data_IF_869819091292
#
_entry.id   IF_869819091292
#
_cell.length_a   1.000
_cell.length_b   1.000
_cell.length_c   1.000
_cell.angle_alpha   90.00
_cell.angle_beta   90.00
_cell.angle_gamma   90.00
#
_symmetry.space_group_name_H-M   'P 1'
#
loop_
_entity.id
_entity.type
_entity.pdbx_description
1 polymer ?
#
# COMPACT_ATOMS: atom_id res chain seq x y z
N UNK A 1 -8.89 13.91 -2.84
CA UNK A 1 -7.90 13.03 -1.80
C UNK A 1 -7.82 11.85 -2.64
N UNK A 2 -6.94 10.84 -2.66
CA UNK A 2 -6.43 9.74 -3.16
C UNK A 2 -7.37 8.38 -3.67
N UNK A 3 -8.51 8.76 -3.15
CA UNK A 3 -9.49 8.00 -3.37
C UNK A 3 -10.50 7.78 -5.43
N UNK A 4 -9.85 6.37 -5.39
CA UNK A 4 -10.27 5.53 -6.74
C UNK A 4 -8.90 5.94 -7.12
N UNK A 5 -7.94 6.71 -7.14
CA UNK A 5 -6.81 5.99 -7.67
C UNK A 5 -5.89 5.06 -7.49
N UNK A 6 -5.74 4.01 -8.59
CA UNK A 6 -4.85 2.59 -8.70
C UNK A 6 -3.49 2.76 -7.75
N UNK A 7 -3.65 1.46 -7.03
CA UNK A 7 -2.23 1.35 -5.90
C UNK A 7 -2.09 0.13 -6.71
N UNK A 8 -0.16 -0.19 -6.80
CA UNK A 8 0.53 -1.04 -6.19
C UNK A 8 1.01 -1.66 -5.34
N UNK A 9 0.30 -2.72 -4.40
CA UNK A 9 0.62 -3.03 -2.99
C UNK A 9 1.50 -3.78 -3.01
N UNK A 10 2.98 -4.15 -2.68
CA UNK A 10 3.81 -5.03 -2.48
C UNK A 10 4.37 -4.96 -0.78
N UNK A 11 4.75 -6.34 -0.41
CA UNK A 11 5.56 -6.22 0.77
C UNK A 11 7.03 -6.01 0.54
N UNK A 12 7.32 -5.37 1.56
CA UNK A 12 8.80 -4.68 1.75
C UNK A 12 9.32 -5.54 2.95
N UNK A 13 8.41 -5.50 3.97
CA UNK A 13 9.43 -6.60 4.89
C UNK A 13 8.25 -7.58 5.64
N UNK A 14 8.58 -8.98 5.98
CA UNK A 14 8.02 -9.77 7.06
C UNK A 14 8.51 -9.28 8.97
N UNK A 15 7.82 -9.02 9.52
CA UNK A 15 8.09 -8.70 10.52
C UNK A 15 8.15 -10.14 11.68
N UNK A 16 7.30 -10.70 11.53
CA UNK A 16 7.25 -12.40 11.53
C UNK A 16 8.18 -13.25 11.11
N UNK A 17 8.86 -14.41 12.39
CA UNK A 17 9.99 -15.01 12.13
C UNK A 17 9.90 -15.95 11.48
N UNK A 18 8.31 -16.33 11.11
CA UNK A 18 7.46 -17.74 10.57
C UNK A 18 7.34 -16.83 9.38
N UNK A 19 7.18 -15.94 8.53
CA UNK A 19 6.28 -15.35 7.78
C UNK A 19 6.75 -15.53 6.45
N UNK A 20 6.15 -16.14 4.85
CA UNK A 20 6.68 -15.93 4.11
C UNK A 20 7.31 -14.37 2.94
N UNK A 21 8.02 -14.34 3.20
CA UNK A 21 8.28 -13.27 2.19
C UNK A 21 7.09 -13.54 0.37
N UNK A 22 6.66 -12.08 0.21
CA UNK A 22 5.60 -12.46 -1.27
C UNK A 22 6.24 -11.24 -1.68
N UNK A 23 7.30 -11.26 -2.85
CA UNK A 23 6.92 -10.33 -3.88
C UNK A 23 6.53 -9.71 -4.69
N UNK A 24 5.43 -10.64 -5.00
CA UNK A 24 4.32 -10.31 -5.45
C UNK A 24 3.52 -8.75 -5.13
N UNK A 25 3.36 -7.87 -6.66
CA UNK A 25 2.80 -6.95 -6.85
C UNK A 25 1.28 -6.82 -7.03
N UNK A 26 0.41 -6.35 -6.13
CA UNK A 26 -0.98 -6.57 -5.93
C UNK A 26 -1.50 -5.30 -6.40
N UNK A 27 -2.76 -5.65 -6.68
CA UNK A 27 -3.20 -4.81 -7.70
C UNK A 27 -4.57 -4.05 -6.59
N UNK A 28 -4.68 -2.90 -6.08
CA UNK A 28 -5.83 -2.07 -5.03
C UNK A 28 -5.94 -0.77 -5.61
N UNK A 29 -7.33 -0.46 -5.11
CA UNK A 29 -7.54 0.75 -5.65
C UNK A 29 -7.51 1.87 -4.24
N UNK A 30 -7.78 3.18 -4.04
CA UNK A 30 -7.79 3.93 -3.09
C UNK A 30 -9.06 3.73 -2.53
N UNK A 31 -10.30 3.25 -1.75
CA UNK A 31 -11.66 3.42 -1.05
C UNK A 31 -11.35 4.84 -0.20
N UNK A 32 -10.67 4.67 0.57
CA UNK A 32 -10.59 5.97 1.47
C UNK A 32 -9.13 6.61 1.45
N UNK A 33 -9.05 7.60 2.31
CA UNK A 33 -7.89 7.74 2.98
C UNK A 33 -8.42 8.75 4.52
N UNK A 34 -7.95 8.14 5.86
CA UNK A 34 -8.11 9.03 7.18
C UNK A 34 -6.83 9.51 7.43
N UNK A 35 -6.94 10.98 7.34
CA UNK A 35 -5.73 11.51 7.60
C UNK A 35 -5.70 11.94 9.10
N UNK A 36 -6.50 11.84 9.96
CA UNK A 36 -6.53 12.24 11.51
C UNK A 36 -5.84 11.07 12.12
N UNK A 37 -5.69 9.67 11.89
CA UNK A 37 -5.47 8.21 12.21
C UNK A 37 -4.44 7.67 11.73
N UNK A 38 -3.86 8.28 10.48
CA UNK A 38 -2.91 8.03 9.31
C UNK A 38 -3.31 6.22 8.54
N UNK A 39 -4.58 5.96 8.44
CA UNK A 39 -5.57 5.17 7.91
C UNK A 39 -5.71 5.18 6.02
N UNK A 40 -5.03 4.18 5.79
CA UNK A 40 -5.78 4.29 4.08
C UNK A 40 -6.28 2.87 4.14
N UNK A 41 -7.67 2.56 3.09
CA UNK A 41 -8.32 1.46 3.00
C UNK A 41 -8.62 1.63 1.83
N UNK A 42 -7.58 0.57 1.29
CA UNK A 42 -7.61 0.03 -0.39
C UNK A 42 -8.41 -1.36 -0.35
N UNK A 43 -9.07 -1.55 -1.53
CA UNK A 43 -10.01 -2.38 -1.96
C UNK A 43 -8.50 -3.16 -3.42
N UNK A 44 -9.08 -3.91 -3.00
CA UNK A 44 -7.99 -5.64 -4.02
C UNK A 44 -8.91 -6.17 -4.99
N UNK A 45 -8.82 -5.79 -6.10
CA UNK A 45 -8.92 -6.75 -7.19
C UNK A 45 -9.20 -7.62 -7.80
N UNK A 46 -8.12 -8.58 -7.67
CA UNK A 46 -8.01 -9.88 -8.17
C UNK A 46 -7.71 -10.88 -7.08
N UNK A 47 -6.61 -10.32 -6.27
CA UNK A 47 -5.90 -11.39 -5.39
C UNK A 47 -7.03 -11.84 -3.95
N UNK A 48 -6.68 -12.98 -3.64
CA UNK A 48 -7.39 -13.23 -2.04
C UNK A 48 -6.70 -12.48 -1.14
N UNK A 49 -7.54 -12.03 -0.43
CA UNK A 49 -7.56 -11.54 1.08
C UNK A 49 -5.92 -12.36 2.16
N UNK A 50 -6.38 -13.54 1.94
CA UNK A 50 -5.80 -15.04 2.45
C UNK A 50 -4.14 -14.44 2.58
N UNK A 51 -3.91 -13.97 1.53
CA UNK A 51 -2.35 -13.89 0.76
C UNK A 51 -1.90 -13.03 1.32
N UNK A 52 -2.57 -11.41 2.09
CA UNK A 52 -2.42 -10.10 2.93
C UNK A 52 -2.09 -10.73 3.74
N UNK A 53 -0.73 -10.72 4.46
CA UNK A 53 -0.21 -10.77 6.01
C UNK A 53 -0.42 -9.87 6.29
N UNK A 54 -0.82 -9.76 8.24
CA UNK A 54 -0.87 -8.57 8.76
C UNK A 54 0.55 -8.46 9.60
N UNK A 55 1.16 -9.25 9.52
CA UNK A 55 2.29 -8.98 10.30
C UNK A 55 4.06 -9.07 9.12
N UNK A 56 3.18 -7.77 8.29
CA UNK A 56 3.83 -7.78 7.65
C UNK A 56 4.16 -5.98 7.03
N UNK A 57 5.59 -5.05 6.89
CA UNK A 57 5.29 -3.94 6.51
C UNK A 57 5.12 -4.22 4.59
N UNK A 58 4.16 -3.00 4.25
CA UNK A 58 3.70 -3.17 3.00
C UNK A 58 4.16 -1.66 2.32
N UNK A 59 4.38 -1.81 1.23
CA UNK A 59 4.70 -0.34 0.68
C UNK A 59 3.91 -0.11 -0.43
N UNK A 60 2.91 0.93 -0.33
CA UNK A 60 1.99 1.51 -1.82
C UNK A 60 2.56 2.62 -2.47
N UNK A 61 2.27 2.14 -3.88
CA UNK A 61 2.77 3.05 -4.80
C UNK A 61 1.14 3.38 -5.73
N UNK A 62 0.52 5.24 -4.91
CA UNK A 62 -0.56 5.13 -5.52
C UNK A 62 0.14 6.39 -6.56
N UNK A 63 -0.62 5.92 -7.60
CA UNK A 63 -0.87 6.88 -8.87
C UNK A 63 -1.57 7.64 -9.38
N UNK A 64 -1.41 8.53 -9.56
CA UNK A 64 -2.35 9.93 -9.41
C UNK A 64 -2.11 10.65 -10.77
N UNK A 65 -3.12 11.24 -11.25
CA UNK A 65 -3.33 12.13 -12.23
C UNK A 65 -1.95 12.61 -12.20
N UNK A 66 -1.02 13.00 -11.39
CA UNK A 66 0.16 14.28 -12.02
C UNK A 66 1.26 13.57 -11.73
N UNK A 67 1.37 12.82 -10.20
CA UNK A 67 2.40 12.26 -9.26
C UNK A 67 2.57 11.11 -9.22
N UNK A 68 3.10 10.03 -8.76
CA UNK A 68 3.09 8.77 -8.01
C UNK A 68 3.89 9.07 -6.90
N UNK A 69 3.16 8.84 -5.66
CA UNK A 69 3.51 9.33 -4.64
C UNK A 69 3.33 7.54 -3.53
N UNK A 70 4.34 6.94 -3.08
CA UNK A 70 4.86 6.22 -2.50
C UNK A 70 4.20 6.47 -0.55
N UNK A 71 4.03 5.20 -0.07
CA UNK A 71 4.07 4.87 1.82
C UNK A 71 4.26 4.25 1.97
N UNK A 72 4.76 4.09 3.05
CA UNK A 72 5.01 2.57 3.96
C UNK A 72 3.89 2.32 4.97
N UNK A 73 3.49 1.23 5.31
CA UNK A 73 2.71 0.59 6.29
C UNK A 73 2.27 -0.40 6.67
N UNK A 74 1.44 -1.03 7.84
CA UNK A 74 0.99 -2.52 8.28
C UNK A 74 -0.40 -2.13 8.43
N UNK A 75 -0.51 -3.21 7.37
CA UNK A 75 -2.29 -3.61 7.11
C UNK A 75 -2.31 -3.96 9.02
N UNK A 76 -3.60 -3.64 8.98
CA UNK A 76 -4.33 -4.04 10.76
C UNK A 76 -5.77 -4.64 10.36
N UNK A 77 -6.40 -4.42 9.52
CA UNK A 77 -7.57 -5.20 8.86
C UNK A 77 -7.53 -5.73 7.85
N UNK A 78 -8.41 -7.00 7.35
CA UNK A 78 -8.71 -7.34 5.84
C UNK A 78 -10.15 -8.04 6.17
N UNK A 79 -10.89 -7.49 5.15
CA UNK A 79 -12.10 -7.37 5.49
C UNK A 79 -12.88 -7.29 4.23
N UNK A 80 -13.74 -8.33 4.11
CA UNK A 80 -14.72 -8.33 2.76
C UNK A 80 -16.35 -7.31 3.26
N UNK A 81 -16.97 -6.40 2.07
CA UNK A 81 -18.04 -5.88 1.90
C UNK A 81 -18.69 -6.22 0.74
N UNK A 82 -19.85 -6.62 0.67
CA UNK A 82 -20.42 -6.37 -0.95
C UNK A 82 -19.22 -7.37 -1.79
N UNK A 83 -18.83 -8.71 -1.13
CA UNK A 83 -18.13 -9.45 -2.66
C UNK A 83 -16.85 -8.81 -3.00
N UNK A 84 -16.80 -7.69 -1.93
CA UNK A 84 -15.54 -6.87 -2.54
C UNK A 84 -14.19 -6.93 -1.05
N UNK A 85 -13.24 -6.92 -1.49
CA UNK A 85 -12.35 -7.38 -0.56
C UNK A 85 -11.61 -5.78 -0.57
N UNK A 86 -11.52 -5.77 0.64
CA UNK A 86 -10.55 -4.50 2.00
C UNK A 86 -9.38 -4.72 2.96
N UNK A 87 -8.53 -3.77 2.30
CA UNK A 87 -7.45 -3.82 3.65
C UNK A 87 -7.34 -2.48 3.83
N UNK A 88 -7.55 -2.36 5.63
CA UNK A 88 -7.19 -1.05 6.15
C UNK A 88 -5.25 -1.38 6.86
N UNK A 89 -4.42 -0.20 6.36
CA UNK A 89 -3.92 -0.57 6.20
C UNK A 89 -3.23 1.40 6.70
N UNK A 90 -2.13 1.06 8.18
CA UNK A 90 -1.61 2.18 8.45
C UNK A 90 -0.59 2.48 7.98
N UNK A 91 -0.57 3.70 7.40
CA UNK A 91 0.78 4.48 7.26
C UNK A 91 1.73 5.17 8.44
N UNK A 92 3.02 4.73 8.39
CA UNK A 92 3.81 4.98 9.38
C UNK A 92 5.19 5.96 8.74
N UNK A 93 4.96 6.15 7.14
CA UNK A 93 6.20 7.54 6.97
C UNK A 93 5.57 8.22 6.54
N UNK A 94 4.28 8.22 5.96
CA UNK A 94 3.35 9.76 5.60
C UNK A 94 3.68 9.53 4.29
N UNK A 95 2.64 10.14 3.31
CA UNK A 95 3.31 9.88 1.49
C UNK A 95 5.01 10.64 1.34
N UNK A 96 5.32 10.24 0.42
CA UNK A 96 6.47 10.86 -0.30
C UNK A 96 5.92 10.36 -2.09
N UNK A 97 6.62 12.12 -2.92
CA UNK A 97 6.54 11.66 -3.89
C UNK A 97 7.79 10.75 -4.61
N UNK A 98 7.82 10.08 -5.58
CA UNK A 98 8.62 9.34 -6.35
C UNK A 98 9.97 9.94 -6.87
N UNK A 99 9.31 10.80 -7.40
CA UNK A 99 10.32 12.00 -8.21
C UNK A 99 11.27 12.75 -7.36
N UNK A 100 10.29 13.42 -5.77
CA UNK A 100 11.43 13.93 -5.19
C UNK A 100 12.41 13.02 -4.68
N UNK A 101 12.72 11.84 -4.75
CA UNK A 101 13.68 10.80 -4.45
C UNK A 101 14.79 10.88 -5.41
N UNK A 102 14.30 11.06 -7.07
CA UNK A 102 15.26 11.03 -8.15
C UNK A 102 15.92 12.36 -8.40
N UNK A 103 17.14 13.24 -6.97
CA UNK A 103 18.02 13.53 -7.06
C UNK A 103 18.82 12.83 -8.09
N UNK A 104 18.91 12.19 -9.40
CA UNK A 104 19.97 11.93 -10.07
C UNK A 104 21.06 12.24 -9.68
N UNK A 105 21.65 11.20 -8.91
CA UNK A 105 23.18 11.42 -8.41
C UNK A 105 23.54 10.68 -10.61
N UNK A 106 23.93 12.15 -11.52
CA UNK A 106 24.79 12.63 -12.24
C UNK A 106 26.13 11.43 -12.07
N UNK A 107 26.67 10.44 -12.04
CA UNK A 107 28.40 10.24 -11.99
C UNK A 107 28.41 10.93 -13.26
N UNK A 108 29.07 11.73 -12.82
CA UNK A 108 30.51 12.49 -13.89
C UNK A 108 31.49 11.45 -14.40
#
# INVERSE_FOLDING_TARGET
MYEGNPVDLRMEKIISADGIFDEATRQCRVEKYDPEEDYIYLELKEDELTVISLDAKYRCYISTRTELLYCTGVVKERYCRDDRKFLKLRIENGFYNVYEGRKMTKRA
#
